data_IF_548478047900
#
_entry.id   IF_548478047900
#
_cell.length_a   1.000
_cell.length_b   1.000
_cell.length_c   1.000
_cell.angle_alpha   90.00
_cell.angle_beta   90.00
_cell.angle_gamma   90.00
#
_symmetry.space_group_name_H-M   'P 1'
#
loop_
_entity.id
_entity.type
_entity.pdbx_description
1 polymer ?
#
# COMPACT_ATOMS: atom_id res chain seq x y z
N UNK A 1 -17.92 60.07 7.71
CA UNK A 1 -18.50 60.10 5.94
C UNK A 1 -17.07 59.47 6.11
N UNK A 2 -16.57 58.28 5.50
CA UNK A 2 -15.06 58.14 4.77
C UNK A 2 -15.38 57.37 3.33
N UNK A 3 -14.79 58.14 2.47
CA UNK A 3 -15.32 57.69 0.65
C UNK A 3 -14.81 56.08 0.45
N UNK A 4 -15.05 55.66 -0.91
CA UNK A 4 -14.82 54.22 -0.82
C UNK A 4 -13.56 54.68 -1.71
N UNK A 5 -12.43 53.79 -1.38
CA UNK A 5 -11.88 53.06 -2.50
C UNK A 5 -12.30 52.40 -3.84
N UNK A 6 -11.78 53.40 -4.77
CA UNK A 6 -12.12 52.66 -6.44
C UNK A 6 -10.53 51.93 -6.34
N UNK A 7 -10.66 51.10 -6.80
CA UNK A 7 -9.60 49.97 -6.79
C UNK A 7 -10.07 49.52 -8.81
N UNK A 8 -8.87 49.37 -9.29
CA UNK A 8 -9.22 49.17 -10.25
C UNK A 8 -9.94 47.74 -11.25
N UNK A 9 -10.75 47.36 -11.36
CA UNK A 9 -10.91 46.18 -12.72
C UNK A 9 -11.23 46.88 -14.03
N UNK A 10 -10.22 46.91 -14.55
CA UNK A 10 -10.26 47.44 -15.78
C UNK A 10 -9.06 47.48 -16.80
N UNK A 11 -8.25 45.72 -17.11
CA UNK A 11 -7.10 45.68 -18.11
C UNK A 11 -7.30 44.17 -18.61
N UNK A 12 -8.08 43.10 -18.36
CA UNK A 12 -8.01 41.80 -18.75
C UNK A 12 -9.19 41.50 -19.78
N UNK A 13 -9.50 42.67 -20.53
CA UNK A 13 -10.82 42.49 -21.20
C UNK A 13 -10.47 43.02 -22.60
N UNK A 14 -9.21 43.09 -23.31
CA UNK A 14 -9.03 43.48 -24.49
C UNK A 14 -8.10 42.99 -25.42
N UNK A 15 -8.42 41.44 -25.24
CA UNK A 15 -7.87 40.29 -26.40
C UNK A 15 -8.78 39.01 -26.68
N UNK A 16 -9.97 39.55 -26.80
CA UNK A 16 -10.70 38.38 -26.82
C UNK A 16 -11.78 38.83 -28.13
N UNK A 17 -11.34 39.02 -28.96
CA UNK A 17 -12.04 39.79 -30.33
C UNK A 17 -11.58 39.33 -31.61
N UNK A 18 -10.43 38.57 -31.25
CA UNK A 18 -10.39 37.35 -32.94
C UNK A 18 -9.99 35.96 -33.04
N UNK A 19 -11.40 35.56 -32.07
CA UNK A 19 -11.40 33.88 -32.08
C UNK A 19 -12.79 34.09 -32.63
N UNK A 20 -13.33 33.90 -33.94
CA UNK A 20 -14.31 33.40 -34.48
C UNK A 20 -14.09 33.15 -36.05
N UNK A 21 -13.58 31.56 -36.01
CA UNK A 21 -13.28 30.69 -36.63
C UNK A 21 -12.39 29.13 -36.62
N UNK A 22 -13.80 28.30 -35.94
CA UNK A 22 -12.81 27.07 -35.86
C UNK A 22 -12.91 26.58 -34.55
N UNK A 23 -14.35 26.55 -33.59
CA UNK A 23 -14.65 25.86 -32.46
C UNK A 23 -15.01 24.58 -33.24
N UNK A 24 -13.64 23.54 -33.20
CA UNK A 24 -14.71 22.04 -33.00
C UNK A 24 -14.74 21.47 -31.61
N UNK A 25 -15.88 20.57 -31.62
CA UNK A 25 -15.75 20.63 -29.93
C UNK A 25 -15.27 19.29 -29.34
N UNK A 26 -14.25 18.53 -30.46
CA UNK A 26 -13.64 17.38 -29.92
C UNK A 26 -12.14 17.61 -30.02
N UNK A 27 -11.73 19.47 -29.62
CA UNK A 27 -10.44 19.43 -29.11
C UNK A 27 -9.81 19.76 -27.98
N UNK A 28 -11.05 20.59 -26.99
CA UNK A 28 -11.11 20.51 -25.71
C UNK A 28 -11.04 19.40 -24.67
N UNK A 29 -11.81 17.95 -25.23
CA UNK A 29 -11.61 17.24 -24.53
C UNK A 29 -10.34 16.10 -24.25
N UNK A 30 -9.29 16.27 -25.04
CA UNK A 30 -8.10 15.35 -25.08
C UNK A 30 -7.24 16.27 -24.94
N UNK A 31 -7.30 17.85 -24.03
CA UNK A 31 -6.61 18.30 -23.15
C UNK A 31 -6.82 18.11 -21.85
N UNK A 32 -7.97 17.87 -21.47
CA UNK A 32 -8.19 17.59 -19.70
C UNK A 32 -7.60 16.03 -19.60
N UNK A 33 -7.73 15.33 -20.51
CA UNK A 33 -7.81 13.93 -20.34
C UNK A 33 -6.13 13.79 -20.49
N UNK A 34 -5.71 14.46 -20.63
CA UNK A 34 -4.16 14.88 -20.53
C UNK A 34 -3.84 14.86 -19.20
N UNK A 35 -4.51 15.92 -17.93
CA UNK A 35 -4.04 16.30 -16.47
C UNK A 35 -5.10 15.79 -16.07
N UNK A 36 -5.73 14.70 -15.88
CA UNK A 36 -6.55 14.04 -15.04
C UNK A 36 -5.39 13.21 -14.11
N UNK A 37 -5.05 13.95 -12.70
CA UNK A 37 -4.59 13.03 -11.96
C UNK A 37 -5.53 11.82 -11.26
N UNK A 38 -4.84 10.81 -10.93
CA UNK A 38 -5.92 10.32 -10.11
C UNK A 38 -5.20 9.37 -9.19
N UNK A 39 -5.56 9.26 -7.74
CA UNK A 39 -5.24 8.84 -6.48
C UNK A 39 -5.44 7.28 -6.32
N UNK A 40 -4.26 7.06 -5.73
CA UNK A 40 -3.57 5.88 -5.24
C UNK A 40 -3.74 5.92 -3.75
N UNK A 41 -4.54 5.09 -2.98
CA UNK A 41 -4.17 5.21 -1.51
C UNK A 41 -3.29 4.14 -1.34
N UNK A 42 -2.15 4.13 -0.48
CA UNK A 42 -1.97 2.41 0.19
C UNK A 42 -1.95 2.60 1.31
N UNK A 43 -2.70 1.38 2.16
CA UNK A 43 -2.36 1.38 3.31
C UNK A 43 -2.12 0.59 3.64
N UNK A 44 -0.89 0.28 4.72
CA UNK A 44 -0.40 -0.98 5.39
C UNK A 44 -1.34 -1.50 6.95
N UNK A 45 -1.58 -2.43 7.06
CA UNK A 45 -2.53 -3.46 7.88
C UNK A 45 -2.31 -2.72 9.10
N UNK A 46 -3.29 -2.72 10.05
CA UNK A 46 -3.03 -2.16 11.87
C UNK A 46 -2.13 -3.42 12.69
N UNK A 47 -1.60 -3.07 13.46
CA UNK A 47 -0.54 -3.95 13.90
C UNK A 47 -1.46 -5.12 14.82
N UNK A 48 -0.98 -6.56 13.87
CA UNK A 48 -1.68 -7.70 14.37
C UNK A 48 -1.24 -8.17 15.65
N UNK A 49 -1.31 -9.34 16.17
CA UNK A 49 -1.12 -10.11 17.49
C UNK A 49 0.48 -10.11 16.97
N UNK A 50 0.88 -10.86 16.48
CA UNK A 50 2.24 -11.61 16.25
C UNK A 50 3.21 -10.35 15.34
N UNK A 51 2.83 -8.83 15.43
CA UNK A 51 3.48 -8.04 15.48
C UNK A 51 3.92 -7.45 16.83
N UNK A 52 2.95 -7.32 17.04
CA UNK A 52 2.94 -7.51 19.05
C UNK A 52 3.61 -7.86 19.69
N UNK A 53 3.57 -9.06 19.44
CA UNK A 53 4.58 -10.48 19.99
C UNK A 53 6.03 -10.61 19.57
N UNK A 54 6.19 -9.62 18.22
CA UNK A 54 7.66 -9.63 17.64
C UNK A 54 7.70 -11.18 17.06
N UNK A 55 6.96 -11.51 16.60
CA UNK A 55 7.15 -12.57 15.42
C UNK A 55 6.71 -12.34 14.35
N UNK A 56 7.79 -13.57 13.48
CA UNK A 56 7.71 -13.53 11.77
C UNK A 56 6.23 -14.21 11.62
N UNK A 57 5.34 -13.37 10.85
CA UNK A 57 3.73 -13.47 10.48
C UNK A 57 3.73 -14.36 8.89
N UNK A 58 4.69 -13.53 7.90
CA UNK A 58 3.85 -14.04 6.70
C UNK A 58 2.77 -14.75 6.43
N UNK A 59 2.36 -15.98 5.95
CA UNK A 59 0.71 -15.99 5.09
C UNK A 59 0.12 -16.48 6.35
N UNK A 60 0.61 -16.73 7.61
CA UNK A 60 0.09 -17.55 8.76
C UNK A 60 -1.17 -16.41 9.61
N UNK A 61 -2.67 -16.36 9.30
CA UNK A 61 -3.68 -15.40 9.57
C UNK A 61 -3.74 -15.27 10.62
N UNK A 62 -2.89 -14.59 11.34
CA UNK A 62 -3.16 -13.12 12.63
C UNK A 62 -3.92 -12.12 12.60
N UNK A 63 -5.23 -12.12 13.68
CA UNK A 63 -5.85 -10.96 13.54
C UNK A 63 -4.88 -9.62 13.70
N UNK A 64 -6.02 -8.52 13.95
CA UNK A 64 -4.78 -7.35 14.37
C UNK A 64 -5.46 -7.28 16.24
N UNK A 65 -4.35 -6.45 16.58
CA UNK A 65 -4.30 -6.32 18.44
C UNK A 65 -5.12 -5.82 18.51
N UNK A 66 -5.44 -4.92 19.80
CA UNK A 66 -6.48 -3.97 19.99
C UNK A 66 -6.24 -2.50 19.32
N UNK A 67 -4.81 -2.50 19.52
CA UNK A 67 -3.86 -1.25 18.83
C UNK A 67 -4.17 -1.17 17.59
N UNK A 68 -4.03 -2.66 16.70
CA UNK A 68 -3.84 -2.60 15.01
C UNK A 68 -5.64 -1.66 14.90
N UNK A 69 -6.43 -2.13 15.38
CA UNK A 69 -7.90 -2.20 15.70
C UNK A 69 -8.06 0.03 15.02
N UNK A 70 -7.37 0.61 16.86
CA UNK A 70 -7.51 1.65 16.36
C UNK A 70 -6.25 2.47 15.40
N UNK A 71 -6.05 1.95 15.17
CA UNK A 71 -4.67 2.09 13.99
C UNK A 71 -5.64 2.28 12.88
N UNK A 72 -6.75 1.63 12.26
CA UNK A 72 -7.28 1.22 11.51
C UNK A 72 -8.24 2.19 11.50
N UNK A 73 -8.93 2.58 12.49
CA UNK A 73 -10.00 3.87 13.37
C UNK A 73 -9.46 5.07 12.30
N UNK A 74 -7.65 5.47 13.04
CA UNK A 74 -7.28 6.38 12.83
C UNK A 74 -7.13 6.77 11.17
N UNK A 75 -6.90 5.69 10.10
CA UNK A 75 -6.29 5.39 9.25
C UNK A 75 -8.08 6.30 8.51
N UNK A 76 -9.22 5.59 8.86
CA UNK A 76 -10.10 6.44 8.43
C UNK A 76 -10.45 7.99 8.93
N UNK A 77 -9.67 8.20 10.32
CA UNK A 77 -10.62 9.23 10.31
C UNK A 77 -9.29 10.31 9.43
N UNK A 78 -8.01 9.84 9.33
CA UNK A 78 -7.27 10.89 8.62
C UNK A 78 -7.59 10.88 7.08
N UNK A 79 -7.85 10.11 6.06
CA UNK A 79 -8.95 9.99 4.97
C UNK A 79 -9.86 10.69 5.08
N UNK A 80 -10.85 10.88 6.54
CA UNK A 80 -12.09 11.48 6.01
C UNK A 80 -11.72 12.46 5.45
N UNK A 81 -13.02 13.07 4.62
CA UNK A 81 -13.70 14.43 3.98
C UNK A 81 -12.67 14.75 2.63
N UNK A 82 -11.23 14.01 2.51
CA UNK A 82 -10.75 14.99 1.21
C UNK A 82 -10.72 13.39 0.51
N UNK A 83 -9.94 12.25 0.81
CA UNK A 83 -9.75 11.23 0.33
C UNK A 83 -10.87 10.28 0.01
N UNK A 84 -11.19 9.89 -1.15
CA UNK A 84 -12.38 8.76 -1.31
C UNK A 84 -11.91 7.77 -1.88
N UNK A 85 -12.47 6.64 -2.26
CA UNK A 85 -12.00 5.13 -3.41
C UNK A 85 -13.23 5.25 -3.72
N UNK A 86 -12.99 4.78 -4.91
CA UNK A 86 -14.36 4.19 -5.63
C UNK A 86 -13.62 2.75 -5.78
N UNK A 87 -13.06 2.10 -5.64
CA UNK A 87 -12.90 0.31 -5.44
C UNK A 87 -11.45 0.25 -4.38
N UNK A 88 -11.41 -0.76 -3.40
CA UNK A 88 -10.73 -0.97 -2.92
C UNK A 88 -9.94 -2.93 -3.09
N UNK A 89 -8.76 -2.93 -2.87
CA UNK A 89 -7.95 -3.78 -2.99
C UNK A 89 -7.53 -4.27 -2.14
N UNK A 90 -7.36 -5.89 -2.01
CA UNK A 90 -7.15 -6.16 -0.07
C UNK A 90 -6.28 -7.56 -0.82
N UNK A 91 -5.69 -8.09 0.46
CA UNK A 91 -5.37 -9.31 0.61
C UNK A 91 -6.17 -10.46 1.03
N UNK A 92 -6.03 -11.64 0.76
CA UNK A 92 -7.14 -12.78 1.41
C UNK A 92 -6.44 -13.09 3.41
N UNK A 93 -5.29 -12.50 3.90
CA UNK A 93 -5.25 -12.24 5.33
C UNK A 93 -6.68 -11.66 6.33
N UNK A 94 -6.78 -12.18 7.22
CA UNK A 94 -7.61 -11.17 8.10
C UNK A 94 -7.29 -9.73 8.41
N UNK A 95 -6.09 -9.30 8.75
CA UNK A 95 -5.12 -8.23 9.32
C UNK A 95 -5.62 -6.99 8.45
N UNK A 96 -5.58 -7.82 7.09
CA UNK A 96 -5.45 -6.42 5.87
C UNK A 96 -7.36 -6.25 5.56
N UNK A 97 -7.77 -7.33 5.72
CA UNK A 97 -9.03 -7.16 5.35
C UNK A 97 -9.80 -6.66 6.86
N UNK A 98 -9.42 -6.88 7.81
CA UNK A 98 -10.25 -6.59 8.78
C UNK A 98 -9.49 -4.74 8.79
N UNK A 99 -8.44 -4.25 8.87
CA UNK A 99 -8.20 -3.44 8.67
C UNK A 99 -9.21 -2.14 7.16
N UNK A 100 -9.37 -2.50 6.41
CA UNK A 100 -10.39 -2.32 5.27
C UNK A 100 -11.56 -2.19 5.64
N UNK A 101 -11.98 -2.96 6.45
CA UNK A 101 -13.68 -3.56 6.95
C UNK A 101 -14.06 -1.91 8.06
N UNK A 102 -12.94 -1.92 8.67
CA UNK A 102 -12.73 -0.86 10.14
C UNK A 102 -12.81 0.68 9.11
N UNK A 103 -12.13 0.88 8.23
CA UNK A 103 -11.83 2.10 7.44
C UNK A 103 -13.25 2.10 6.82
N UNK A 104 -13.97 1.20 5.98
CA UNK A 104 -14.91 1.92 5.27
C UNK A 104 -16.13 1.87 5.84
N UNK A 105 -16.25 0.87 7.36
CA UNK A 105 -17.55 1.09 7.88
C UNK A 105 -17.19 2.90 8.72
N UNK A 106 -16.22 3.08 8.96
CA UNK A 106 -16.15 4.50 9.32
C UNK A 106 -16.57 5.60 8.83
N UNK A 107 -16.12 5.25 7.81
CA UNK A 107 -16.17 6.13 6.41
C UNK A 107 -17.45 6.24 5.36
N UNK A 108 -18.27 5.24 6.45
CA UNK A 108 -19.75 4.94 5.66
C UNK A 108 -19.37 4.46 3.84
N UNK A 109 -18.37 3.54 3.25
CA UNK A 109 -18.11 3.68 2.16
C UNK A 109 -18.12 1.86 1.99
N UNK A 110 -19.57 1.18 2.55
CA UNK A 110 -19.54 0.23 2.64
C UNK A 110 -20.32 -0.61 1.19
N UNK A 111 -20.68 -0.07 0.61
CA UNK A 111 -21.07 0.02 -0.36
C UNK A 111 -19.99 -0.13 -1.84
N UNK A 112 -19.12 0.37 -1.51
CA UNK A 112 -17.80 0.80 -2.26
C UNK A 112 -17.16 -1.20 -3.00
N UNK A 113 -17.01 -1.44 -4.53
CA UNK A 113 -16.33 -2.68 -4.80
C UNK A 113 -14.81 -3.27 -3.86
N UNK A 114 -14.87 -3.68 -3.09
CA UNK A 114 -13.91 -5.09 -2.70
C UNK A 114 -13.24 -6.25 -3.50
N UNK A 115 -11.94 -6.06 -4.20
CA UNK A 115 -10.98 -6.99 -5.03
C UNK A 115 -10.18 -7.44 -3.59
N UNK A 116 -10.52 -8.99 -3.49
CA UNK A 116 -9.18 -9.70 -2.66
C UNK A 116 -8.44 -10.43 -3.65
N UNK A 117 -7.15 -10.55 -3.09
CA UNK A 117 -6.11 -10.98 -4.25
C UNK A 117 -4.99 -11.36 -3.06
N UNK A 118 -4.62 -13.00 -3.50
CA UNK A 118 -3.10 -13.86 -2.55
C UNK A 118 -2.27 -12.81 -2.79
N UNK A 119 -1.94 -12.54 -4.14
CA UNK A 119 -1.15 -11.68 -5.04
C UNK A 119 -0.52 -10.49 -3.94
N UNK A 120 -1.72 -9.81 -3.55
CA UNK A 120 -1.84 -8.73 -2.27
C UNK A 120 -1.24 -9.10 -0.95
N UNK A 121 -1.04 -10.78 -0.58
CA UNK A 121 -0.56 -11.23 0.61
C UNK A 121 0.92 -10.38 0.96
N UNK A 122 1.07 -10.64 2.38
CA UNK A 122 2.55 -10.46 2.72
C UNK A 122 4.00 -11.64 2.22
N UNK A 123 4.49 -10.75 2.25
CA UNK A 123 6.18 -11.86 2.01
C UNK A 123 6.12 -13.37 2.72
N UNK A 124 5.90 -14.23 2.21
CA UNK A 124 5.96 -15.91 2.84
C UNK A 124 7.96 -16.07 3.45
N UNK A 125 7.83 -15.71 4.75
CA UNK A 125 8.81 -15.95 6.00
C UNK A 125 9.51 -17.23 5.72
N UNK A 126 8.87 -18.55 4.83
CA UNK A 126 9.03 -20.12 5.10
C UNK A 126 9.24 -20.15 6.53
N UNK A 127 9.83 -21.06 6.69
CA UNK A 127 10.37 -22.03 8.16
C UNK A 127 10.38 -20.94 9.39
N UNK A 128 10.50 -19.23 9.11
CA UNK A 128 10.66 -18.71 10.04
C UNK A 128 9.20 -18.08 10.57
N UNK A 129 8.26 -18.85 9.47
CA UNK A 129 6.66 -18.10 10.19
C UNK A 129 6.72 -18.66 11.99
N UNK A 130 5.82 -17.69 12.64
CA UNK A 130 5.82 -18.28 14.15
C UNK A 130 6.70 -18.26 14.80
N UNK A 131 7.79 -18.24 14.51
CA UNK A 131 9.05 -17.99 15.45
C UNK A 131 9.44 -16.49 15.80
N UNK A 132 10.24 -16.21 17.01
CA UNK A 132 9.93 -14.92 17.73
C UNK A 132 11.58 -14.26 16.83
N UNK A 133 10.97 -13.27 16.54
CA UNK A 133 12.64 -12.08 16.04
C UNK A 133 14.08 -12.14 16.54
N UNK A 134 13.74 -11.98 17.93
CA UNK A 134 14.76 -11.88 19.08
C UNK A 134 15.92 -13.21 18.55
N UNK A 135 14.67 -14.27 19.02
CA UNK A 135 15.43 -15.45 19.34
C UNK A 135 15.89 -16.10 17.94
N UNK A 136 15.58 -16.18 16.79
CA UNK A 136 15.79 -15.89 15.69
C UNK A 136 17.49 -15.48 15.62
N UNK A 137 16.87 -13.94 15.92
CA UNK A 137 18.49 -13.57 15.80
C UNK A 137 19.55 -13.69 16.99
N UNK A 138 19.61 -14.17 17.81
CA UNK A 138 20.42 -14.94 18.57
C UNK A 138 20.69 -16.27 18.15
N UNK A 139 20.05 -16.97 17.29
CA UNK A 139 20.39 -18.33 16.43
C UNK A 139 20.99 -18.19 15.77
N UNK A 140 20.92 -17.26 14.53
CA UNK A 140 21.34 -16.95 13.26
C UNK A 140 22.21 -15.56 13.04
N UNK A 141 21.98 -14.99 13.96
CA UNK A 141 23.08 -13.62 13.88
C UNK A 141 22.20 -12.69 13.47
N UNK A 142 22.18 -11.54 13.87
CA UNK A 142 21.22 -10.14 13.56
C UNK A 142 21.61 -10.05 12.27
N UNK A 143 22.54 -10.12 11.49
CA UNK A 143 22.97 -9.68 10.27
C UNK A 143 21.80 -10.59 9.40
N UNK A 144 21.80 -11.96 9.41
CA UNK A 144 21.24 -12.66 8.42
C UNK A 144 19.76 -12.68 8.28
N UNK A 145 19.33 -12.32 10.15
CA UNK A 145 17.72 -11.93 10.13
C UNK A 145 17.15 -10.65 9.32
N UNK A 146 18.39 -9.64 9.29
CA UNK A 146 18.06 -8.55 9.09
C UNK A 146 18.09 -8.36 7.13
N UNK A 147 18.83 -9.00 6.72
CA UNK A 147 19.06 -9.64 5.16
C UNK A 147 17.96 -10.63 4.57
N UNK A 148 16.88 -11.37 5.44
CA UNK A 148 15.57 -12.24 5.37
C UNK A 148 15.02 -11.34 5.42
N UNK A 149 14.61 -10.11 6.57
CA UNK A 149 13.71 -9.62 6.44
C UNK A 149 13.63 -8.19 5.37
N UNK A 150 14.51 -7.51 4.91
CA UNK A 150 14.79 -6.50 4.45
C UNK A 150 15.52 -6.25 2.97
N UNK A 151 16.52 -7.60 2.92
CA UNK A 151 17.28 -7.38 1.53
C UNK A 151 15.92 -7.79 0.12
N UNK A 152 16.29 -7.19 -0.82
CA UNK A 152 15.02 -7.38 -1.99
C UNK A 152 15.43 -8.71 -2.37
N UNK A 153 16.39 -9.90 -2.78
CA UNK A 153 16.40 -11.21 -3.48
C UNK A 153 16.67 -11.94 -2.24
N UNK A 154 17.27 -11.88 -1.54
CA UNK A 154 17.40 -13.11 0.21
C UNK A 154 16.03 -13.82 0.68
N UNK A 155 15.87 -15.06 0.30
CA UNK A 155 14.82 -16.02 0.79
C UNK A 155 15.27 -16.40 2.24
N UNK A 156 13.96 -16.46 2.89
CA UNK A 156 14.28 -17.23 4.22
C UNK A 156 14.32 -18.68 4.17
N UNK A 157 14.69 -19.26 4.69
CA UNK A 157 14.93 -20.56 4.55
C UNK A 157 13.07 -21.38 4.22
N UNK A 158 13.46 -22.46 3.62
CA UNK A 158 11.76 -22.76 3.06
C UNK A 158 11.51 -24.03 4.06
N UNK A 159 9.98 -23.68 3.73
CA UNK A 159 8.93 -24.74 4.73
C UNK A 159 8.90 -25.78 3.34
N UNK A 160 9.32 -27.11 4.16
CA UNK A 160 9.43 -28.47 3.57
C UNK A 160 7.79 -28.99 2.91
N UNK A 161 7.43 -29.89 1.60
CA UNK A 161 6.61 -29.41 1.16
C UNK A 161 5.43 -30.16 2.53
N UNK A 162 5.77 -31.24 3.30
CA UNK A 162 4.77 -31.88 4.31
C UNK A 162 4.55 -30.67 5.82
N UNK A 163 5.40 -29.33 5.91
CA UNK A 163 5.24 -28.62 6.67
C UNK A 163 3.63 -28.49 6.71
N UNK A 164 2.90 -28.49 7.85
CA UNK A 164 1.53 -28.35 8.02
C UNK A 164 1.34 -26.31 7.19
N UNK A 165 2.33 -25.99 7.95
CA UNK A 165 1.95 -24.40 7.88
C UNK A 165 2.24 -23.82 6.16
N UNK A 166 2.43 -25.09 5.37
CA UNK A 166 2.83 -24.66 3.47
C UNK A 166 1.23 -24.24 3.28
N UNK A 167 1.07 -23.12 2.33
CA UNK A 167 -0.37 -22.75 1.88
C UNK A 167 -0.88 -23.50 1.48
N UNK A 168 -0.53 -24.88 0.48
CA UNK A 168 -1.34 -25.99 -0.04
C UNK A 168 -1.99 -26.36 0.93
N UNK A 169 -1.83 -26.64 2.46
CA UNK A 169 -2.85 -26.72 3.52
C UNK A 169 -4.44 -26.27 3.84
N UNK A 170 -4.03 -25.15 3.26
CA UNK A 170 -5.05 -23.89 3.16
C UNK A 170 -6.17 -23.90 2.87
N UNK A 171 -7.11 -23.63 3.38
CA UNK A 171 -8.64 -24.17 2.29
C UNK A 171 -8.67 -22.19 1.22
N UNK A 172 -7.96 -21.46 1.69
CA UNK A 172 -7.77 -20.30 1.20
C UNK A 172 -7.21 -19.85 -0.46
N UNK A 173 -6.33 -21.25 -0.59
CA UNK A 173 -5.66 -21.49 -1.83
C UNK A 173 -6.18 -22.97 -2.48
N UNK A 174 -7.17 -23.34 -2.28
CA UNK A 174 -7.61 -24.69 -2.84
C UNK A 174 -7.80 -24.78 -3.97
N UNK A 175 -7.95 -23.50 -5.02
CA UNK A 175 -8.57 -23.78 -6.16
C UNK A 175 -6.90 -23.61 -7.13
N UNK A 176 -5.64 -23.18 -6.05
CA UNK A 176 -4.65 -23.11 -6.67
C UNK A 176 -3.60 -24.10 -7.29
N UNK A 177 -3.23 -24.19 -8.27
CA UNK A 177 -2.01 -25.24 -7.87
C UNK A 177 -0.97 -25.43 -7.17
N UNK A 178 -0.86 -26.43 -6.12
CA UNK A 178 0.03 -26.06 -4.84
C UNK A 178 1.87 -25.79 -5.45
N UNK A 179 2.10 -25.84 -6.32
CA UNK A 179 3.15 -26.01 -7.13
C UNK A 179 3.48 -23.90 -7.67
N UNK A 180 2.74 -23.42 -7.32
CA UNK A 180 2.88 -22.08 -7.41
C UNK A 180 2.70 -21.42 -6.01
N UNK A 181 2.48 -22.41 -5.10
CA UNK A 181 2.39 -21.37 -3.85
C UNK A 181 3.90 -21.81 -2.95
N UNK A 182 3.83 -20.38 -2.39
CA UNK A 182 5.68 -19.98 -2.16
C UNK A 182 5.78 -20.71 -1.08
N UNK A 183 6.87 -21.69 -0.70
CA UNK A 183 7.19 -22.31 0.29
C UNK A 183 8.20 -21.15 0.91
N UNK A 184 8.59 -20.38 0.30
CA UNK A 184 9.06 -18.64 0.65
C UNK A 184 9.59 -17.51 0.16
N UNK A 185 9.54 -16.39 0.29
CA UNK A 185 9.79 -15.42 -0.44
C UNK A 185 10.80 -14.44 -0.33
N UNK A 186 11.61 -14.00 -1.56
CA UNK A 186 11.76 -12.89 -0.86
C UNK A 186 11.20 -11.44 -1.77
N UNK A 187 11.57 -10.26 -1.48
CA UNK A 187 11.06 -9.05 -1.30
C UNK A 187 11.16 -9.57 -3.51
N UNK A 188 11.73 -9.74 -4.28
CA UNK A 188 12.00 -9.84 -5.64
C UNK A 188 10.62 -10.83 -6.31
N UNK A 189 10.38 -11.97 -5.28
CA UNK A 189 9.50 -12.92 -5.72
C UNK A 189 7.91 -12.17 -4.86
N UNK A 190 8.28 -11.64 -4.31
CA UNK A 190 6.63 -10.82 -3.72
C UNK A 190 6.42 -9.57 -4.72
N UNK A 191 7.64 -8.94 -5.32
CA UNK A 191 7.10 -8.31 -6.66
C UNK A 191 6.37 -9.29 -7.96
N UNK A 192 7.40 -9.80 -8.04
CA UNK A 192 7.09 -10.70 -9.23
C UNK A 192 5.48 -11.45 -9.12
N UNK A 193 5.12 -11.40 -8.43
CA UNK A 193 3.15 -12.05 -8.04
C UNK A 193 2.51 -10.45 -7.89
N UNK A 194 3.06 -9.28 -6.84
CA UNK A 194 2.09 -8.23 -7.32
C UNK A 194 2.05 -7.33 -8.61
N UNK A 195 2.80 -7.36 -9.41
CA UNK A 195 2.91 -6.95 -10.08
C UNK A 195 2.00 -6.69 -11.52
N UNK A 196 2.07 -8.33 -11.81
CA UNK A 196 0.90 -8.95 -12.52
C UNK A 196 -0.51 -8.47 -12.24
N UNK A 197 -0.83 -8.22 -11.82
CA UNK A 197 -2.05 -7.74 -10.47
C UNK A 197 -2.28 -6.60 -10.60
N UNK A 198 -1.23 -5.69 -10.00
CA UNK A 198 -0.65 -4.11 -10.42
C UNK A 198 -1.82 -4.27 -11.83
N UNK A 199 -1.02 -4.39 -12.94
CA UNK A 199 -0.99 -4.39 -14.26
C UNK A 199 -2.28 -4.60 -15.06
N UNK A 200 -2.91 -5.65 -14.15
CA UNK A 200 -4.01 -7.10 -14.82
C UNK A 200 -5.18 -5.90 -14.49
N UNK A 201 -5.43 -5.37 -13.41
CA UNK A 201 -6.31 -4.68 -12.27
C UNK A 201 -6.47 -3.60 -11.59
N UNK A 202 -5.34 -3.46 -10.83
CA UNK A 202 -5.90 -1.76 -10.25
C UNK A 202 -5.20 -0.58 -11.19
N UNK A 203 -4.54 -0.93 -11.80
CA UNK A 203 -3.97 0.07 -13.41
C UNK A 203 -5.33 0.53 -13.96
N UNK A 204 -6.24 -0.67 -14.06
CA UNK A 204 -7.19 -0.55 -15.24
C UNK A 204 -8.22 0.40 -14.05
N UNK A 205 -8.25 0.23 -13.45
CA UNK A 205 -9.16 0.96 -12.17
C UNK A 205 -8.84 2.48 -12.53
N UNK A 206 -7.71 2.81 -11.71
CA UNK A 206 -6.88 4.09 -11.98
C UNK A 206 -6.94 4.65 -13.68
N UNK A 207 -6.70 3.54 -14.48
CA UNK A 207 -6.57 4.47 -16.01
C UNK A 207 -8.36 5.06 -16.12
N UNK A 208 -9.22 4.54 -15.51
CA UNK A 208 -11.03 4.83 -15.35
C UNK A 208 -10.97 6.27 -14.90
N UNK A 209 -10.01 6.66 -13.89
CA UNK A 209 -9.65 8.20 -13.13
C UNK A 209 -10.99 7.70 -11.85
N UNK A 210 -10.42 6.16 -11.50
CA UNK A 210 -10.96 5.89 -10.26
C UNK A 210 -9.77 5.77 -9.07
N UNK A 211 -9.74 6.60 -8.02
CA UNK A 211 -9.41 6.81 -6.95
C UNK A 211 -9.17 5.22 -6.39
N UNK A 212 -7.88 4.55 -6.11
CA UNK A 212 -8.04 3.58 -5.49
C UNK A 212 -7.29 3.29 -4.33
N UNK A 213 -8.24 2.54 -3.24
CA UNK A 213 -7.82 2.29 -1.99
C UNK A 213 -6.59 0.84 -1.99
N UNK A 214 -5.52 0.69 -1.63
CA UNK A 214 -4.66 -0.97 -1.54
C UNK A 214 -4.56 -1.19 -0.10
N UNK A 215 -5.32 -1.11 0.57
CA UNK A 215 -4.84 -2.27 2.21
C UNK A 215 -4.16 -3.66 2.34
N UNK A 216 -2.84 -3.24 2.42
CA UNK A 216 -1.87 -4.74 2.78
C UNK A 216 -1.01 -4.89 3.51
N UNK A 217 0.06 -5.49 3.04
CA UNK A 217 1.20 -5.64 4.02
C UNK A 217 2.35 -4.64 3.80
N UNK A 218 3.20 -5.18 4.63
CA UNK A 218 4.59 -4.51 4.59
C UNK A 218 5.38 -4.58 3.86
N UNK A 219 5.42 -6.08 3.30
CA UNK A 219 6.16 -6.14 2.08
C UNK A 219 5.58 -6.40 0.55
N UNK A 220 4.61 -6.61 0.84
CA UNK A 220 3.24 -6.24 -0.78
C UNK A 220 3.45 -4.53 -1.09
N UNK A 221 3.13 -3.72 -0.43
CA UNK A 221 3.49 -2.51 -0.37
C UNK A 221 5.26 -1.88 -0.54
N UNK A 222 6.03 -2.48 0.16
CA UNK A 222 7.79 -2.18 -0.51
C UNK A 222 7.68 -2.39 -1.81
N UNK A 223 7.67 -3.86 -1.94
CA UNK A 223 7.40 -3.96 -3.69
C UNK A 223 6.60 -3.17 -4.65
N UNK A 224 4.89 -3.03 -4.22
CA UNK A 224 4.58 -1.51 -5.07
C UNK A 224 5.40 -0.59 -5.18
N UNK A 225 6.06 0.36 -4.38
CA UNK A 225 6.43 1.42 -3.95
C UNK A 225 7.58 1.40 -4.69
N UNK A 226 8.27 0.35 -4.44
CA UNK A 226 9.66 -0.09 -5.11
C UNK A 226 9.85 0.18 -6.67
N UNK A 227 8.62 -0.74 -7.36
CA UNK A 227 8.42 -0.05 -8.65
C UNK A 227 7.45 0.83 -8.99
N UNK A 228 6.89 1.94 -8.20
CA UNK A 228 6.38 3.23 -8.78
C UNK A 228 7.37 4.08 -8.62
N UNK A 229 8.21 4.35 -7.74
CA UNK A 229 9.43 4.95 -7.53
C UNK A 229 10.91 4.53 -8.01
N UNK A 230 10.80 3.55 -8.44
CA UNK A 230 12.32 3.08 -9.19
C UNK A 230 13.58 3.25 -8.02
N UNK A 231 12.64 2.60 -6.99
CA UNK A 231 13.59 2.64 -5.61
C UNK A 231 14.75 1.46 -5.78
N UNK A 232 15.73 1.86 -6.31
CA UNK A 232 17.23 0.66 -6.49
C UNK A 232 17.11 -0.29 -5.39
N UNK A 233 17.64 -1.49 -5.63
CA UNK A 233 17.48 -3.03 -4.85
C UNK A 233 18.34 -2.64 -3.13
N UNK A 234 19.53 -2.03 -3.60
CA UNK A 234 20.29 -1.47 -1.65
C UNK A 234 19.33 -0.94 -1.36
N UNK A 235 18.49 0.04 -1.62
CA UNK A 235 18.16 1.44 -1.18
C UNK A 235 16.81 0.39 -0.23
N UNK A 236 15.99 -0.39 -1.13
CA UNK A 236 14.91 -0.74 -0.30
C UNK A 236 15.16 -1.39 1.23
N UNK A 237 15.91 -1.88 1.71
CA UNK A 237 16.32 -2.28 2.80
C UNK A 237 15.56 -1.11 3.67
N UNK A 238 15.63 -0.08 3.64
CA UNK A 238 15.61 0.82 4.47
C UNK A 238 14.01 1.66 4.75
N UNK A 239 13.31 1.33 3.31
CA UNK A 239 11.95 1.67 3.11
C UNK A 239 10.94 0.93 3.95
N UNK A 240 10.37 1.84 5.26
CA UNK A 240 9.55 1.42 5.90
C UNK A 240 8.43 1.73 6.28
N UNK A 241 7.15 1.34 5.79
CA UNK A 241 5.72 1.68 6.13
C UNK A 241 5.19 1.44 6.91
N UNK A 242 4.48 2.67 8.25
CA UNK A 242 3.59 2.70 9.27
C UNK A 242 2.48 2.02 9.14
N UNK A 243 2.01 1.60 9.97
CA UNK A 243 0.89 1.01 10.43
C UNK A 243 -0.07 2.14 10.71
N UNK A 244 -1.43 2.18 9.90
CA UNK A 244 -2.46 3.17 10.68
C UNK A 244 -2.12 4.60 9.95
N UNK A 245 -1.34 4.67 8.96
CA UNK A 245 -0.76 6.11 8.37
C UNK A 245 -1.08 5.66 6.65
N UNK A 246 -2.02 6.09 5.72
CA UNK A 246 -2.29 6.23 4.72
C UNK A 246 -1.14 7.35 3.69
N UNK A 247 -0.83 6.28 2.67
CA UNK A 247 0.15 6.78 1.80
C UNK A 247 -0.51 7.49 0.31
N UNK A 248 -0.70 8.56 0.29
CA UNK A 248 -1.06 9.08 -1.08
C UNK A 248 -0.27 9.03 -2.41
N UNK A 249 -0.47 8.47 -3.33
CA UNK A 249 0.13 8.76 -4.64
C UNK A 249 -0.54 9.65 -5.34
N UNK A 250 -0.41 10.60 -5.74
CA UNK A 250 -1.18 10.97 -7.20
C UNK A 250 -0.05 10.98 -8.26
N UNK A 251 -0.70 10.43 -9.39
CA UNK A 251 -0.65 9.73 -10.57
C UNK A 251 -1.11 10.45 -11.78
N UNK A 252 -0.27 10.55 -12.92
CA UNK A 252 -0.21 11.16 -14.14
C UNK A 252 -1.23 10.25 -14.96
N UNK A 253 -1.77 10.45 -15.72
CA UNK A 253 -2.41 10.08 -16.95
C UNK A 253 -1.62 8.36 -17.51
N UNK A 254 -0.71 8.45 -17.23
CA UNK A 254 0.27 7.23 -17.94
C UNK A 254 1.07 6.96 -16.54
N UNK A 255 -0.29 6.69 -15.56
CA UNK A 255 0.10 6.37 -14.10
C UNK A 255 1.80 6.40 -13.51
N UNK A 256 2.45 7.40 -13.91
CA UNK A 256 3.54 7.79 -13.32
C UNK A 256 3.41 8.63 -11.92
N UNK A 257 4.02 8.29 -10.80
CA UNK A 257 3.87 9.33 -9.42
C UNK A 257 4.44 10.63 -10.10
N UNK A 258 3.44 11.91 -9.53
CA UNK A 258 3.72 12.88 -9.81
C UNK A 258 4.26 13.65 -8.33
N UNK A 259 3.63 13.23 -7.10
CA UNK A 259 3.97 13.13 -5.72
C UNK A 259 3.55 12.02 -5.22
N UNK A 260 3.95 11.80 -4.16
CA UNK A 260 3.15 11.12 -2.84
C UNK A 260 3.80 11.69 -1.25
N UNK A 261 2.90 11.23 -0.40
CA UNK A 261 2.99 11.49 0.89
C UNK A 261 2.01 10.74 2.12
N UNK A 262 2.40 10.55 3.29
CA UNK A 262 1.63 10.66 4.23
C UNK A 262 0.72 11.33 4.77
N UNK A 263 -0.56 10.63 5.27
CA UNK A 263 -1.40 11.42 5.74
C UNK A 263 -1.20 11.30 7.06
N UNK A 264 -1.51 12.53 8.04
CA UNK A 264 -1.28 13.22 9.28
C UNK A 264 0.36 13.45 9.54
N UNK A 265 0.68 13.66 11.16
CA UNK A 265 1.95 14.40 11.55
C UNK A 265 3.06 13.43 11.07
N UNK A 266 3.39 14.72 10.06
CA UNK A 266 5.00 13.77 9.57
C UNK A 266 5.95 13.26 11.09
N UNK A 267 5.84 13.94 12.40
CA UNK A 267 6.46 13.37 13.11
C UNK A 267 6.27 12.08 13.83
N UNK A 268 4.85 12.00 14.10
CA UNK A 268 4.13 10.73 14.46
C UNK A 268 4.43 9.91 13.61
N UNK A 269 4.16 10.56 12.15
CA UNK A 269 4.46 8.78 10.43
C UNK A 269 6.21 8.62 10.57
N UNK A 270 7.09 9.63 10.81
CA UNK A 270 8.61 8.91 10.97
C UNK A 270 8.89 8.21 12.54
N UNK A 271 8.24 8.42 13.50
CA UNK A 271 8.27 7.90 14.91
C UNK A 271 7.46 6.37 14.44
N UNK A 272 6.53 6.12 13.57
CA UNK A 272 5.82 5.05 13.50
C UNK A 272 6.53 4.45 12.50
N UNK A 273 7.30 4.92 11.46
CA UNK A 273 8.20 4.15 10.41
C UNK A 273 9.47 3.76 11.33
N UNK A 274 9.77 4.68 12.79
CA UNK A 274 11.22 3.70 13.20
C UNK A 274 10.68 2.58 13.97
N UNK A 275 9.76 2.74 15.02
CA UNK A 275 8.87 1.38 15.30
C UNK A 275 9.00 0.31 14.94
N UNK A 276 8.58 0.70 13.23
CA UNK A 276 8.87 -0.49 12.20
C UNK A 276 10.45 -1.53 12.10
N UNK A 277 10.87 0.09 11.99
CA UNK A 277 12.53 -0.72 11.54
C UNK A 277 12.83 -1.29 13.17
N UNK A 278 12.70 -0.94 13.97
CA UNK A 278 13.37 -1.62 15.80
C UNK A 278 12.92 -3.21 16.15
N UNK A 279 11.30 -3.39 15.05
CA UNK A 279 11.49 -4.64 15.26
C UNK A 279 12.26 -5.60 15.06
N UNK A 280 13.04 -6.64 15.65
CA UNK A 280 13.82 -7.76 15.47
C UNK A 280 15.21 -7.02 15.69
N UNK A 281 15.73 -5.98 16.47
CA UNK A 281 17.28 -5.74 17.13
C UNK A 281 17.46 -4.95 16.49
N UNK A 282 16.95 -4.04 15.06
CA UNK A 282 17.95 -2.81 14.16
C UNK A 282 17.71 -1.74 15.04
N UNK A 283 19.15 -1.41 15.08
CA UNK A 283 19.60 -0.43 15.83
C UNK A 283 18.74 1.07 15.46
#
# INVERSE_FOLDING_TARGET
MPRPCQGEAGAIISGMEDYHDGWRPGGCLLVWERYAMVELILLRHGESLWNRENRFTGWTDVDLSARGREEAHRAATLLGGEHTFHVAYTSVLKRAIRTLWIVMDDLDLMYVPVQRSWRLNEKSYGALQGLDKPETAAKYGTEQVHLWRRAYDVRPPPLSWDDSRHPRFDPRYADMDPETLPATESLHDTLNRVLPYWESHITTDLRRGKPVLVAAHGNSLRALIKHLDNVPDGDIADLNIPTGYPLIYELDADLHPIRHYYLGDPEEVAAAARGVARQAGGR
#
